data_IF_489673770012
#
_entry.id   IF_489673770012
#
_cell.length_a   1.000
_cell.length_b   1.000
_cell.length_c   1.000
_cell.angle_alpha   90.00
_cell.angle_beta   90.00
_cell.angle_gamma   90.00
#
_symmetry.space_group_name_H-M   'P 1'
#
loop_
_entity.id
_entity.type
_entity.pdbx_description
1 polymer ?
#
# COMPACT_ATOMS: atom_id res chain seq x y z
N UNK A 1 10.32 -11.85 -5.77
CA UNK A 1 8.91 -13.06 -5.54
C UNK A 1 9.22 -13.96 -4.29
N UNK A 2 9.72 -15.33 -5.06
CA UNK A 2 9.74 -16.47 -3.96
C UNK A 2 10.31 -16.01 -2.48
N UNK A 3 11.21 -15.02 -2.42
CA UNK A 3 11.44 -14.49 -1.03
C UNK A 3 10.61 -14.38 -0.49
N UNK A 4 9.79 -13.11 -1.04
CA UNK A 4 8.67 -12.69 -0.31
C UNK A 4 7.94 -13.42 0.60
N UNK A 5 7.11 -13.90 -0.48
CA UNK A 5 6.44 -15.45 -0.25
C UNK A 5 7.24 -16.70 1.29
N UNK A 6 8.93 -17.10 1.04
CA UNK A 6 8.98 -17.78 2.22
C UNK A 6 9.28 -17.01 3.04
N UNK A 7 9.30 -14.99 3.33
CA UNK A 7 9.21 -14.52 4.59
C UNK A 7 7.91 -15.12 5.27
N UNK A 8 7.30 -14.72 4.45
CA UNK A 8 6.04 -14.49 5.06
C UNK A 8 5.46 -16.15 5.90
N UNK A 9 5.85 -17.28 5.00
CA UNK A 9 5.36 -18.46 5.68
C UNK A 9 6.58 -18.90 7.07
N UNK A 10 7.71 -18.20 6.78
CA UNK A 10 8.75 -18.78 7.96
C UNK A 10 8.00 -17.65 9.42
N UNK A 11 7.59 -16.63 9.00
CA UNK A 11 7.16 -15.47 10.12
C UNK A 11 5.96 -16.77 10.63
N UNK A 12 4.87 -16.66 9.69
CA UNK A 12 3.74 -17.00 10.46
C UNK A 12 3.77 -18.49 10.83
N UNK A 13 4.88 -18.93 10.69
CA UNK A 13 5.43 -20.81 11.42
C UNK A 13 5.93 -20.01 12.49
N UNK A 14 7.38 -19.17 12.52
CA UNK A 14 7.14 -18.78 13.95
C UNK A 14 6.65 -18.25 15.04
N UNK A 15 5.38 -17.60 14.48
CA UNK A 15 4.59 -16.97 15.29
C UNK A 15 3.62 -17.99 16.06
N UNK A 16 2.98 -18.95 14.84
CA UNK A 16 1.73 -19.85 15.51
C UNK A 16 2.40 -21.19 15.63
N UNK A 17 3.49 -21.31 15.21
CA UNK A 17 3.75 -23.24 15.12
C UNK A 17 2.48 -23.82 14.43
N UNK A 18 2.20 -25.12 14.73
CA UNK A 18 1.19 -26.31 14.82
C UNK A 18 -0.22 -25.28 14.12
N UNK A 19 -0.65 -24.03 14.35
CA UNK A 19 -1.71 -23.53 14.25
C UNK A 19 -1.68 -21.82 13.03
N UNK A 20 -0.48 -21.93 12.29
CA UNK A 20 -0.17 -20.97 11.32
C UNK A 20 -0.71 -21.20 10.26
N UNK A 21 -1.78 -22.18 10.26
CA UNK A 21 -2.91 -22.24 8.80
C UNK A 21 -4.02 -23.69 8.89
N UNK A 22 -4.89 -23.43 8.52
CA UNK A 22 -5.95 -23.94 8.18
C UNK A 22 -6.26 -24.43 6.32
N UNK A 23 -6.65 -25.64 6.49
CA UNK A 23 -7.55 -26.28 5.12
C UNK A 23 -8.62 -25.13 4.91
N UNK A 24 -8.41 -24.55 3.90
CA UNK A 24 -10.46 -24.14 3.03
C UNK A 24 -10.92 -25.26 2.44
N UNK A 25 -10.43 -26.48 1.78
CA UNK A 25 -10.95 -28.02 1.73
C UNK A 25 -10.81 -28.80 2.64
N UNK A 26 -11.85 -29.50 3.06
CA UNK A 26 -12.09 -30.84 4.10
C UNK A 26 -10.54 -31.64 3.40
N UNK A 27 -10.12 -31.81 2.24
CA UNK A 27 -9.80 -32.94 0.69
C UNK A 27 -8.44 -32.59 0.86
N UNK A 28 -7.74 -31.11 1.20
CA UNK A 28 -6.14 -30.69 1.42
C UNK A 28 -5.99 -31.38 2.55
N UNK A 29 -4.31 -31.61 2.21
CA UNK A 29 -3.74 -32.50 3.31
C UNK A 29 -3.85 -31.11 4.64
N UNK A 30 -3.66 -31.70 5.48
CA UNK A 30 -3.49 -31.12 6.92
C UNK A 30 -2.10 -29.98 7.22
N UNK A 31 -1.81 -28.89 7.45
CA UNK A 31 -0.60 -28.16 7.11
C UNK A 31 0.41 -28.75 8.13
N UNK A 32 1.27 -28.78 7.88
CA UNK A 32 2.68 -29.35 8.30
C UNK A 32 4.02 -28.72 8.54
N UNK A 33 4.66 -28.61 9.48
CA UNK A 33 5.30 -27.03 9.67
C UNK A 33 6.50 -27.93 9.11
N UNK A 34 6.95 -29.07 9.72
CA UNK A 34 8.18 -29.89 9.20
C UNK A 34 8.23 -30.31 7.65
N UNK A 35 7.25 -30.11 6.98
CA UNK A 35 7.26 -30.13 5.67
C UNK A 35 7.50 -29.34 4.64
N UNK A 36 6.32 -28.29 5.31
CA UNK A 36 6.59 -26.80 4.42
C UNK A 36 7.81 -26.45 4.40
N UNK A 37 8.63 -26.70 5.89
CA UNK A 37 10.21 -26.15 6.30
C UNK A 37 11.53 -27.03 5.30
N UNK A 38 11.20 -27.84 5.08
CA UNK A 38 11.72 -28.72 4.39
C UNK A 38 11.84 -28.69 2.92
N UNK A 39 10.39 -28.59 2.20
CA UNK A 39 9.97 -27.93 1.00
C UNK A 39 10.70 -26.40 0.78
N UNK A 40 10.53 -25.54 1.67
CA UNK A 40 11.39 -24.40 1.38
C UNK A 40 12.96 -24.29 1.18
N UNK A 41 13.17 -25.13 2.05
CA UNK A 41 14.93 -25.07 2.22
C UNK A 41 15.53 -25.98 0.95
N UNK A 42 14.63 -26.96 0.38
CA UNK A 42 15.17 -27.56 -0.44
C UNK A 42 14.96 -27.50 -2.03
N UNK A 43 13.99 -27.16 -2.40
CA UNK A 43 12.96 -26.75 -3.28
C UNK A 43 13.44 -25.55 -3.76
N UNK A 44 13.63 -25.52 -5.44
CA UNK A 44 14.58 -24.32 -6.11
C UNK A 44 13.63 -24.01 -7.24
N UNK A 45 13.62 -22.51 -7.56
CA UNK A 45 13.29 -22.39 -9.49
C UNK A 45 11.65 -22.19 -9.06
N UNK A 46 11.38 -22.64 -9.90
CA UNK A 46 9.57 -23.04 -10.29
C UNK A 46 8.95 -23.96 -9.82
N UNK A 47 10.14 -25.02 -8.96
CA UNK A 47 9.30 -26.57 -8.59
C UNK A 47 9.09 -25.27 -6.85
N UNK A 48 9.47 -24.56 -6.35
CA UNK A 48 9.58 -24.04 -5.34
C UNK A 48 8.07 -23.06 -5.42
N UNK A 49 8.43 -22.04 -6.53
CA UNK A 49 7.29 -21.17 -6.68
C UNK A 49 5.55 -21.81 -6.51
N UNK A 50 5.78 -22.86 -7.27
CA UNK A 50 4.53 -23.82 -7.28
C UNK A 50 3.81 -23.88 -6.08
N UNK A 51 5.18 -25.06 -4.95
CA UNK A 51 4.55 -25.34 -3.60
C UNK A 51 4.29 -23.87 -3.05
N UNK A 52 4.92 -22.55 -3.22
CA UNK A 52 4.18 -21.40 -2.72
C UNK A 52 3.14 -21.11 -2.75
N UNK A 53 2.95 -21.10 -4.63
CA UNK A 53 1.42 -20.84 -4.64
C UNK A 53 0.13 -21.68 -4.74
N UNK A 54 0.53 -22.71 -4.72
CA UNK A 54 -0.56 -23.76 -4.18
C UNK A 54 -0.71 -23.59 -2.19
N UNK A 55 0.31 -23.51 -1.75
CA UNK A 55 -0.45 -23.41 -0.22
C UNK A 55 -0.99 -22.00 0.14
N UNK A 56 -0.73 -20.95 -1.04
CA UNK A 56 -1.28 -19.40 -0.74
C UNK A 56 -2.99 -19.90 -1.40
N UNK A 57 -3.49 -20.75 -1.89
CA UNK A 57 -4.52 -21.47 -2.95
C UNK A 57 -5.31 -21.45 -1.52
N UNK A 58 -4.55 -23.16 -1.25
CA UNK A 58 -5.23 -24.09 -0.43
C UNK A 58 -5.66 -23.86 1.04
N UNK A 59 -4.85 -22.93 1.47
CA UNK A 59 -4.52 -22.68 3.13
C UNK A 59 -5.21 -21.25 3.56
N UNK A 60 -5.67 -21.01 4.92
CA UNK A 60 -6.27 -19.97 5.26
C UNK A 60 -4.63 -19.64 6.47
N UNK A 61 -4.54 -18.36 6.83
CA UNK A 61 -3.37 -18.28 7.36
C UNK A 61 -4.02 -17.44 8.79
N UNK A 62 -3.38 -18.24 9.91
CA UNK A 62 -4.22 -17.20 11.55
C UNK A 62 -3.61 -16.28 11.48
N UNK A 63 -4.29 -15.27 11.49
CA UNK A 63 -4.64 -13.44 11.97
C UNK A 63 -4.45 -13.07 10.38
N UNK A 64 -4.36 -13.48 9.17
CA UNK A 64 -3.96 -12.60 8.34
C UNK A 64 -5.50 -12.54 7.06
N UNK A 65 -5.36 -11.39 6.64
CA UNK A 65 -7.03 -11.12 6.22
C UNK A 65 -6.66 -12.24 4.70
N UNK A 66 -7.39 -12.51 4.05
CA UNK A 66 -7.23 -12.98 2.40
C UNK A 66 -6.88 -12.24 1.36
N UNK A 67 -7.03 -10.90 1.58
CA UNK A 67 -6.06 -9.85 0.81
C UNK A 67 -4.67 -10.27 0.68
N UNK A 68 -4.42 -10.20 1.43
CA UNK A 68 -2.79 -10.43 1.86
C UNK A 68 -1.98 -11.99 1.00
N UNK A 69 -2.64 -12.76 1.11
CA UNK A 69 -2.53 -14.16 0.34
C UNK A 69 -2.71 -14.00 -0.88
N UNK A 70 -3.80 -13.01 -1.53
CA UNK A 70 -3.85 -13.41 -2.64
C UNK A 70 -2.89 -12.19 -3.68
N UNK A 71 -2.86 -10.88 -2.58
CA UNK A 71 -1.41 -9.81 -3.04
C UNK A 71 -0.48 -10.53 -3.33
N UNK A 72 0.17 -11.70 -2.34
CA UNK A 72 1.58 -12.73 -2.54
C UNK A 72 1.67 -13.68 -3.62
N UNK A 73 0.15 -14.36 -3.99
CA UNK A 73 -0.26 -15.15 -5.43
C UNK A 73 0.50 -14.28 -6.51
N UNK A 74 -0.87 -13.22 -6.59
CA UNK A 74 -0.10 -12.15 -7.71
C UNK A 74 1.10 -12.24 -8.12
N UNK A 75 1.45 -11.33 -7.00
CA UNK A 75 2.93 -11.15 -6.99
C UNK A 75 3.88 -12.69 -7.37
N UNK A 76 3.58 -13.57 -7.04
CA UNK A 76 4.81 -14.97 -7.46
C UNK A 76 4.50 -15.32 -8.78
N UNK A 77 3.20 -15.13 -9.27
CA UNK A 77 2.29 -15.70 -10.91
C UNK A 77 3.43 -14.07 -11.57
N UNK A 78 3.76 -12.70 -11.33
CA UNK A 78 4.35 -12.57 -11.98
C UNK A 78 2.98 -10.90 -12.32
N UNK A 79 1.92 -11.14 -12.21
CA UNK A 79 0.85 -10.23 -12.82
C UNK A 79 0.61 -9.43 -12.07
N UNK A 80 1.56 -9.20 -10.39
CA UNK A 80 1.05 -7.81 -10.23
C UNK A 80 2.85 -6.92 -10.12
N UNK A 81 3.12 -6.10 -10.71
CA UNK A 81 4.63 -5.09 -10.06
C UNK A 81 4.86 -5.22 -8.96
N UNK A 82 4.68 -5.71 -8.12
CA UNK A 82 5.68 -5.82 -6.76
C UNK A 82 6.82 -5.37 -6.62
N UNK A 83 7.77 -4.13 -6.07
CA UNK A 83 9.60 -4.23 -5.77
C UNK A 83 9.31 -4.27 -4.80
N UNK A 84 10.04 -5.49 -4.17
CA UNK A 84 10.69 -5.82 -2.99
C UNK A 84 11.59 -4.95 -2.57
N UNK A 85 11.69 -4.07 -1.02
CA UNK A 85 12.46 -2.94 -0.75
C UNK A 85 13.24 -3.59 0.85
N UNK A 86 14.15 -3.45 1.07
CA UNK A 86 14.60 -4.22 2.15
C UNK A 86 15.28 -2.56 3.25
N UNK A 87 14.06 -1.85 2.50
CA UNK A 87 14.38 0.11 3.38
C UNK A 87 12.84 0.26 3.00
N UNK A 88 12.65 1.43 4.08
CA UNK A 88 11.24 2.45 3.65
C UNK A 88 11.09 3.08 3.09
N UNK A 89 10.50 3.16 1.69
CA UNK A 89 10.46 3.81 0.95
C UNK A 89 9.85 5.40 0.85
N UNK A 90 10.74 6.93 0.88
CA UNK A 90 9.82 7.87 1.42
C UNK A 90 8.59 8.61 0.19
N UNK A 91 7.69 9.29 1.25
CA UNK A 91 5.91 9.37 0.54
C UNK A 91 6.75 9.66 -0.85
N UNK A 92 7.31 10.54 -1.43
CA UNK A 92 7.38 11.11 -3.02
C UNK A 92 8.25 9.64 -3.80
N UNK A 93 9.15 8.77 -3.06
CA UNK A 93 9.31 7.49 -3.92
C UNK A 93 7.97 6.57 -4.32
N UNK A 94 7.15 6.56 -3.20
CA UNK A 94 6.11 5.86 -3.05
C UNK A 94 5.16 6.09 -4.28
N UNK A 95 4.80 7.74 -3.85
CA UNK A 95 4.04 8.46 -4.71
C UNK A 95 4.46 8.26 -6.78
N UNK A 96 5.71 7.88 -6.82
CA UNK A 96 6.56 7.77 -8.24
C UNK A 96 6.09 6.48 -8.85
N UNK A 97 5.97 5.09 -7.71
CA UNK A 97 5.80 3.94 -7.91
C UNK A 97 4.14 3.79 -8.21
N UNK A 98 3.19 4.30 -7.51
CA UNK A 98 2.07 4.55 -8.08
C UNK A 98 1.47 4.95 -9.14
N UNK A 99 2.43 6.15 -9.48
CA UNK A 99 2.03 6.74 -10.70
C UNK A 99 2.19 6.01 -12.15
N UNK A 100 3.66 5.31 -11.74
CA UNK A 100 3.95 4.00 -12.85
C UNK A 100 3.39 2.74 -12.83
N UNK A 101 2.41 2.52 -11.65
CA UNK A 101 1.74 1.54 -11.59
C UNK A 101 2.39 -0.22 -10.76
N UNK A 102 3.37 0.71 -10.43
CA UNK A 102 4.39 -0.56 -8.91
C UNK A 102 3.54 -0.22 -8.09
N UNK A 103 3.84 -0.93 -6.70
CA UNK A 103 4.31 -0.63 -5.65
C UNK A 103 5.52 -1.48 -4.94
N UNK A 104 5.49 -0.99 -3.76
CA UNK A 104 7.21 -1.40 -2.57
C UNK A 104 6.41 -2.20 -1.84
N UNK A 105 7.38 -3.23 -1.42
CA UNK A 105 6.94 -4.31 -0.23
C UNK A 105 7.89 -4.33 0.81
N UNK A 106 8.26 -3.88 1.40
CA UNK A 106 8.90 -3.62 2.45
C UNK A 106 9.23 -5.03 3.28
N UNK A 107 10.63 -6.09 3.35
CA UNK A 107 10.98 -6.91 4.12
C UNK A 107 11.95 -6.59 4.92
N UNK A 108 12.37 -6.08 6.12
CA UNK A 108 13.39 -5.96 6.99
C UNK A 108 13.67 -7.31 7.50
N UNK A 109 15.05 -7.78 7.47
CA UNK A 109 15.63 -9.11 7.78
C UNK A 109 16.51 -9.10 8.61
N UNK A 110 17.04 -7.76 8.95
CA UNK A 110 18.29 -7.84 9.78
C UNK A 110 17.71 -7.93 11.23
N UNK A 111 18.31 -8.99 12.17
CA UNK A 111 18.17 -8.95 13.88
C UNK A 111 19.02 -7.68 14.08
N UNK A 112 18.75 -7.13 15.32
CA UNK A 112 17.48 -7.08 15.94
C UNK A 112 16.13 -6.44 14.91
N UNK A 113 16.39 -5.69 14.37
CA UNK A 113 15.76 -4.76 13.68
C UNK A 113 14.47 -4.91 13.27
N UNK A 114 13.97 -6.12 12.39
CA UNK A 114 12.86 -6.88 12.21
C UNK A 114 12.11 -7.14 13.42
N UNK A 115 12.55 -7.21 14.37
CA UNK A 115 11.40 -7.25 15.44
C UNK A 115 11.05 -6.19 16.53
N UNK A 116 11.60 -4.52 15.69
CA UNK A 116 11.18 -3.20 16.60
C UNK A 116 10.30 -2.86 15.55
N UNK A 117 9.28 -1.81 16.38
CA UNK A 117 8.62 -1.38 15.61
C UNK A 117 9.13 -0.66 13.88
N UNK A 118 7.67 -0.72 13.40
CA UNK A 118 8.49 0.06 11.98
C UNK A 118 7.19 0.72 11.46
N UNK A 119 7.45 2.74 11.78
CA UNK A 119 6.45 3.27 11.78
C UNK A 119 5.24 2.76 13.27
N UNK A 120 4.19 2.83 12.34
CA UNK A 120 3.31 2.45 13.31
C UNK A 120 2.90 0.87 13.31
N UNK A 121 3.45 0.61 13.09
CA UNK A 121 3.09 -1.35 13.11
C UNK A 121 4.39 -1.91 13.98
N UNK A 122 3.89 -2.35 15.04
CA UNK A 122 4.67 -3.40 15.75
C UNK A 122 6.19 -3.75 15.36
N UNK A 123 5.98 -4.46 14.07
CA UNK A 123 7.28 -5.41 14.18
C UNK A 123 7.51 -5.34 12.41
N UNK A 124 8.58 -5.93 11.80
CA UNK A 124 8.64 -5.85 10.55
C UNK A 124 7.42 -6.75 9.46
N UNK A 125 7.48 -7.63 10.26
CA UNK A 125 6.26 -8.64 9.50
C UNK A 125 4.97 -7.88 9.65
N UNK A 126 4.90 -6.89 10.64
CA UNK A 126 2.96 -6.46 10.44
C UNK A 126 3.45 -5.03 9.52
N UNK A 127 4.63 -4.77 9.44
CA UNK A 127 4.62 -4.06 8.24
C UNK A 127 4.47 -4.43 6.68
N UNK A 128 5.22 -5.45 6.55
CA UNK A 128 5.34 -6.35 5.20
C UNK A 128 3.70 -6.72 5.18
N UNK A 129 2.93 -7.29 5.94
CA UNK A 129 1.75 -7.07 5.88
C UNK A 129 0.46 -6.35 5.25
N UNK A 130 1.15 -5.01 5.83
CA UNK A 130 0.56 -3.89 5.66
C UNK A 130 0.52 -3.28 3.99
N UNK A 131 1.92 -3.79 3.67
CA UNK A 131 2.51 -3.49 2.42
C UNK A 131 1.54 -3.93 1.23
N UNK A 132 1.60 -5.37 1.70
CA UNK A 132 0.50 -6.71 0.71
C UNK A 132 -0.95 -6.01 0.61
N UNK A 133 -1.58 -5.40 1.79
CA UNK A 133 -2.61 -5.20 2.00
C UNK A 133 -2.77 -3.91 0.95
N UNK A 134 -2.20 -2.82 1.13
CA UNK A 134 -1.85 -2.01 0.02
C UNK A 134 -1.60 -2.29 -1.10
N UNK A 135 -0.78 -3.05 -1.72
CA UNK A 135 -0.80 -4.16 -3.04
C UNK A 135 -2.13 -4.36 -3.14
N UNK A 136 -3.09 -5.15 -2.32
CA UNK A 136 -4.52 -5.66 -2.90
C UNK A 136 -5.34 -4.70 -3.09
N UNK A 137 -5.33 -3.65 -2.01
CA UNK A 137 -6.31 -2.08 -2.60
C UNK A 137 -5.73 -1.70 -3.87
N UNK A 138 -4.88 -1.68 -4.42
CA UNK A 138 -4.04 -0.89 -5.70
C UNK A 138 -4.32 -1.63 -7.24
N UNK A 139 -4.39 -3.05 -7.07
CA UNK A 139 -4.44 -3.81 -8.06
C UNK A 139 -5.53 -4.96 -7.69
N UNK A 140 -6.24 -4.88 -6.92
CA UNK A 140 -7.43 -6.09 -7.55
C UNK A 140 -8.54 -5.85 -8.40
N UNK A 141 -9.04 -4.40 -8.27
CA UNK A 141 -9.33 -4.09 -9.52
C UNK A 141 -8.62 -3.17 -11.08
N UNK A 142 -8.58 -3.96 -11.88
CA UNK A 142 -8.13 -3.26 -13.27
C UNK A 142 -8.52 -1.90 -13.56
N UNK A 143 -10.03 -1.90 -13.29
CA UNK A 143 -10.48 -0.42 -13.14
C UNK A 143 -10.44 0.36 -12.29
N UNK A 144 -10.49 0.28 -10.95
CA UNK A 144 -9.85 1.31 -9.63
C UNK A 144 -8.37 1.21 -9.73
N UNK A 145 -7.48 0.63 -10.43
CA UNK A 145 -5.94 0.98 -10.44
C UNK A 145 -5.66 1.42 -11.42
N UNK A 146 -6.47 1.58 -13.12
CA UNK A 146 -6.42 2.80 -13.97
C UNK A 146 -6.75 4.16 -13.11
N UNK A 147 -7.92 4.05 -12.93
CA UNK A 147 -7.99 5.75 -11.50
C UNK A 147 -7.12 6.29 -10.85
N UNK A 148 -6.55 5.26 -9.90
CA UNK A 148 -6.04 5.66 -9.08
C UNK A 148 -4.09 5.82 -9.69
N UNK A 149 -3.88 5.28 -10.43
CA UNK A 149 -2.67 5.55 -10.73
C UNK A 149 -2.85 6.91 -12.11
N UNK A 150 -3.99 7.31 -12.79
CA UNK A 150 -4.25 8.75 -13.35
C UNK A 150 -4.45 9.75 -12.04
N UNK A 151 -4.76 9.51 -10.75
CA UNK A 151 -5.01 10.67 -9.70
C UNK A 151 -2.91 10.70 -9.40
N UNK A 152 -2.38 9.59 -9.22
CA UNK A 152 -1.12 9.53 -8.83
C UNK A 152 -0.28 10.32 -9.84
N UNK A 153 -0.47 9.69 -11.23
CA UNK A 153 0.45 10.63 -12.25
C UNK A 153 0.06 12.49 -12.43
N UNK A 154 -1.65 12.97 -12.08
CA UNK A 154 -1.64 14.22 -11.98
C UNK A 154 -1.09 14.69 -10.89
N UNK A 155 -0.91 14.00 -9.77
CA UNK A 155 -0.35 14.41 -8.27
C UNK A 155 1.27 14.65 -8.65
N UNK A 156 2.01 13.67 -9.13
CA UNK A 156 3.54 13.64 -9.41
C UNK A 156 3.57 14.65 -10.28
N UNK A 157 2.91 14.87 -11.63
CA UNK A 157 3.43 16.24 -12.13
C UNK A 157 2.59 17.55 -11.68
N UNK A 158 2.08 17.61 -10.68
CA UNK A 158 1.49 18.97 -9.95
C UNK A 158 2.79 19.03 -9.25
N UNK A 159 2.91 18.12 -8.18
CA UNK A 159 3.78 18.42 -7.28
C UNK A 159 5.70 18.83 -8.21
N UNK A 160 5.98 18.17 -9.48
CA UNK A 160 6.87 18.22 -9.83
C UNK A 160 7.39 20.45 -10.41
N UNK A 161 5.85 20.34 -10.41
CA UNK A 161 5.49 21.92 -11.27
C UNK A 161 5.96 22.83 -10.03
N UNK A 162 6.21 22.50 -8.44
CA UNK A 162 6.54 23.09 -7.14
C UNK A 162 4.77 23.90 -7.08
N UNK A 163 3.98 23.29 -7.60
CA UNK A 163 2.35 23.75 -6.71
C UNK A 163 2.24 23.59 -5.31
N UNK A 164 3.08 22.36 -4.55
CA UNK A 164 2.83 22.68 -3.30
C UNK A 164 3.93 22.95 -3.05
N UNK A 165 4.66 24.14 -3.27
CA UNK A 165 6.00 24.58 -2.63
C UNK A 165 5.60 25.38 -1.36
N UNK A 166 4.37 26.19 -1.75
CA UNK A 166 3.85 27.40 -0.73
C UNK A 166 3.50 25.92 0.85
N UNK A 167 2.98 24.92 0.86
CA UNK A 167 2.26 24.56 1.44
C UNK A 167 3.65 23.56 2.75
N UNK A 168 4.58 23.79 2.24
CA UNK A 168 5.70 23.02 2.86
C UNK A 168 6.08 23.70 4.16
N UNK A 169 6.18 24.71 4.57
CA UNK A 169 6.10 25.45 5.63
C UNK A 169 4.75 25.26 6.76
N UNK A 170 3.77 24.82 6.30
CA UNK A 170 2.76 24.29 7.43
C UNK A 170 3.24 22.51 7.93
N UNK A 171 3.42 21.99 9.13
CA UNK A 171 3.91 20.84 9.42
C UNK A 171 2.65 19.60 9.54
N UNK A 172 1.56 20.32 9.64
CA UNK A 172 0.25 19.46 9.90
C UNK A 172 -0.05 18.88 7.78
N UNK A 173 0.22 20.14 7.00
CA UNK A 173 0.03 19.82 5.97
C UNK A 173 0.72 18.44 5.01
N UNK A 174 2.27 19.45 5.59
CA UNK A 174 3.40 18.23 5.07
C UNK A 174 3.02 16.83 5.58
N UNK A 175 2.52 16.34 6.80
CA UNK A 175 2.58 15.15 7.34
C UNK A 175 0.93 14.57 6.62
N UNK A 176 0.70 14.99 6.39
CA UNK A 176 -1.27 14.83 5.80
C UNK A 176 -1.18 14.04 4.33
N UNK A 177 0.17 15.28 3.66
CA UNK A 177 0.16 15.19 2.31
C UNK A 177 1.02 13.96 1.81
N UNK A 178 2.28 13.66 3.20
CA UNK A 178 2.94 12.04 2.97
C UNK A 178 1.83 10.99 2.89
N UNK A 179 0.88 11.41 4.14
CA UNK A 179 0.33 10.40 4.03
C UNK A 179 -0.98 10.18 2.71
N UNK A 180 -1.21 10.91 2.12
CA UNK A 180 -1.57 10.96 0.75
C UNK A 180 -1.24 9.92 -0.20
N UNK A 181 0.54 10.52 -0.35
CA UNK A 181 1.58 10.03 -1.38
C UNK A 181 1.55 8.56 -1.13
N UNK A 182 1.56 7.89 0.04
CA UNK A 182 2.10 6.80 0.58
C UNK A 182 0.90 5.38 0.84
N UNK A 183 -0.30 6.03 1.50
CA UNK A 183 -1.09 4.62 2.04
C UNK A 183 -2.53 5.11 1.70
N UNK A 184 -2.79 5.91 0.75
CA UNK A 184 -4.11 6.26 0.10
C UNK A 184 -4.22 5.04 -1.15
N UNK A 185 -4.39 3.89 -1.24
CA UNK A 185 -5.03 2.96 -1.65
C UNK A 185 -6.48 3.18 -1.57
N UNK A 186 -7.22 4.13 -1.75
CA UNK A 186 -8.47 4.17 -1.93
C UNK A 186 -9.55 4.32 -3.70
N UNK A 187 -10.58 4.79 -3.10
CA UNK A 187 -10.86 5.26 -4.54
C UNK A 187 -10.62 6.38 -5.26
N UNK A 188 -10.10 6.80 -6.25
CA UNK A 188 -9.44 8.37 -6.42
C UNK A 188 -9.93 9.39 -6.19
N UNK A 189 -11.28 9.27 -6.10
CA UNK A 189 -12.85 10.20 -5.47
C UNK A 189 -11.93 10.43 -3.96
N UNK A 190 -12.36 9.59 -3.51
CA UNK A 190 -11.29 9.63 -2.10
C UNK A 190 -10.24 10.13 -1.77
N UNK A 191 -8.80 10.34 -2.86
CA UNK A 191 -8.25 10.68 -2.41
C UNK A 191 -8.19 11.99 -2.93
N UNK A 192 -8.78 12.68 -3.81
CA UNK A 192 -8.88 13.67 -4.61
C UNK A 192 -9.80 14.69 -3.51
N UNK A 193 -10.88 14.09 -2.54
CA UNK A 193 -11.41 14.96 -1.49
C UNK A 193 -10.55 14.92 -0.43
N UNK A 194 -9.78 13.52 -0.04
CA UNK A 194 -8.68 14.11 0.92
C UNK A 194 -7.94 15.16 0.77
N UNK A 195 -7.39 15.04 -0.35
CA UNK A 195 -6.47 16.36 -0.88
C UNK A 195 -7.37 17.88 -0.58
N UNK A 196 -8.46 17.93 -0.85
CA UNK A 196 -9.30 18.74 -0.60
C UNK A 196 -9.38 19.53 0.41
N UNK A 197 -9.71 18.68 1.69
CA UNK A 197 -9.59 18.63 2.87
C UNK A 197 -8.81 19.10 3.42
N UNK A 198 -7.10 18.87 3.09
CA UNK A 198 -5.95 18.78 3.56
C UNK A 198 -5.67 20.55 3.18
N UNK A 199 -6.13 20.78 1.92
CA UNK A 199 -6.14 22.36 1.55
C UNK A 199 -6.82 23.05 2.43
N UNK A 200 -8.24 22.55 1.96
CA UNK A 200 -9.00 23.70 3.04
C UNK A 200 -8.40 24.16 4.37
N UNK A 201 -8.17 22.72 5.38
CA UNK A 201 -7.49 22.85 6.62
C UNK A 201 -6.61 23.68 6.56
N UNK A 202 -5.56 23.67 5.92
CA UNK A 202 -4.34 24.79 5.58
C UNK A 202 -4.58 26.07 5.48
N UNK A 203 -5.61 26.27 4.87
CA UNK A 203 -6.31 27.74 4.23
C UNK A 203 -6.45 28.55 5.49
N UNK A 204 -7.67 27.44 6.38
CA UNK A 204 -8.37 28.35 7.70
C UNK A 204 -7.11 28.58 8.74
N UNK A 205 -6.27 27.44 9.09
CA UNK A 205 -5.03 27.63 9.99
C UNK A 205 -4.76 29.67 8.90
N UNK A 206 -4.31 29.30 7.98
CA UNK A 206 -3.20 30.52 7.75
C UNK A 206 -4.16 31.67 7.70
N UNK A 207 -5.38 31.50 7.74
CA UNK A 207 -6.37 32.71 7.25
C UNK A 207 -6.64 33.10 8.91
N UNK A 208 -6.31 32.20 10.08
CA UNK A 208 -6.80 32.16 11.43
C UNK A 208 -8.56 32.16 11.57
N UNK A 209 -9.10 30.77 11.07
CA UNK A 209 -10.32 31.18 10.63
C UNK A 209 -10.86 29.89 11.43
N UNK A 210 -11.71 29.89 11.74
CA UNK A 210 -12.98 28.57 12.70
C UNK A 210 -13.11 27.59 11.14
N UNK A 211 -13.23 25.92 11.74
CA UNK A 211 -13.29 24.78 10.83
C UNK A 211 -14.62 25.31 9.44
N UNK A 212 -15.91 26.33 10.65
CA UNK A 212 -17.21 26.50 9.71
C UNK A 212 -17.19 27.80 9.23
N UNK A 213 -15.88 28.42 9.16
CA UNK A 213 -15.56 29.41 8.38
C UNK A 213 -15.51 29.64 6.75
N UNK A 214 -16.43 30.19 5.88
CA UNK A 214 -15.69 30.45 4.65
C UNK A 214 -13.86 30.83 4.28
N UNK A 215 -13.84 30.04 2.81
CA UNK A 215 -12.29 30.45 2.83
C UNK A 215 -12.62 32.21 2.09
N UNK A 216 -11.30 32.48 1.94
CA UNK A 216 -11.06 33.94 1.20
C UNK A 216 -11.71 33.48 -0.45
N UNK A 217 -12.01 34.50 -0.90
CA UNK A 217 -11.39 34.05 -2.39
C UNK A 217 -10.51 33.62 -3.22
N UNK A 218 -9.78 34.55 -2.87
CA UNK A 218 -8.04 34.25 -2.96
C UNK A 218 -7.92 32.62 -2.86
N UNK A 219 -8.09 32.09 -1.44
CA UNK A 219 -7.73 31.05 -1.23
C UNK A 219 -8.41 29.67 -1.67
N UNK A 220 -9.90 30.19 -2.46
CA UNK A 220 -10.98 29.22 -3.23
C UNK A 220 -10.38 29.02 -4.66
N UNK A 221 -10.28 30.22 -4.74
CA UNK A 221 -9.25 30.05 -6.21
C UNK A 221 -8.27 29.51 -6.37
N UNK A 222 -7.51 29.39 -5.57
CA UNK A 222 -5.94 28.80 -5.58
C UNK A 222 -6.55 27.14 -5.01
N UNK A 223 -7.55 26.52 -4.27
CA UNK A 223 -8.11 25.60 -4.06
C UNK A 223 -8.35 25.10 -5.38
N UNK A 224 -9.47 25.62 -6.31
CA UNK A 224 -10.01 25.44 -7.45
C UNK A 224 -8.70 25.09 -8.12
N UNK A 225 -8.03 25.76 -8.81
CA UNK A 225 -6.87 25.60 -9.67
C UNK A 225 -6.29 24.35 -9.34
N UNK A 226 -5.75 23.93 -8.11
CA UNK A 226 -5.08 22.71 -7.62
C UNK A 226 -5.81 21.55 -7.90
N UNK A 227 -7.22 21.89 -7.73
CA UNK A 227 -8.22 20.27 -8.08
C UNK A 227 -8.40 20.61 -9.34
N UNK A 228 -8.51 21.35 -10.03
CA UNK A 228 -8.47 21.22 -11.49
C UNK A 228 -7.13 19.92 -12.02
N UNK A 229 -6.14 20.86 -12.05
CA UNK A 229 -4.57 20.63 -12.04
C UNK A 229 -4.54 19.00 -11.76
N UNK A 230 -5.55 18.28 -10.90
CA UNK A 230 -5.42 16.55 -10.82
C UNK A 230 -6.81 16.21 -10.61
N UNK A 231 -7.19 16.95 -11.79
CA UNK A 231 -8.79 16.52 -11.89
C UNK A 231 -8.26 14.79 -12.86
N UNK A 232 -9.14 14.09 -12.41
CA UNK A 232 -9.48 12.76 -12.36
C UNK A 232 -9.66 13.12 -14.34
N UNK A 233 -9.60 12.27 -14.68
CA UNK A 233 -10.72 12.00 -16.56
C UNK A 233 -11.84 11.32 -16.00
N UNK A 234 -13.16 11.79 -16.80
CA UNK A 234 -14.31 10.66 -16.20
C UNK A 234 -13.88 9.24 -17.02
N UNK A 235 -14.51 8.13 -16.31
CA UNK A 235 -15.59 8.05 -15.39
C UNK A 235 -15.11 8.08 -14.09
N UNK A 236 -13.75 8.66 -13.79
CA UNK A 236 -13.90 8.49 -12.20
C UNK A 236 -14.11 9.73 -11.69
N UNK A 237 -14.65 10.41 -12.01
CA UNK A 237 -15.25 11.99 -11.80
C UNK A 237 -16.75 11.40 -11.60
N UNK A 238 -17.33 10.36 -10.36
CA UNK A 238 -18.10 9.93 -10.41
C UNK A 238 -18.89 11.02 -9.35
N UNK A 239 -20.42 11.87 -9.62
CA UNK A 239 -21.00 12.22 -8.86
C UNK A 239 -21.17 13.07 -7.84
N UNK A 240 -20.19 14.54 -7.66
CA UNK A 240 -20.76 15.01 -6.38
C UNK A 240 -21.46 15.20 -5.68
#
# INVERSE_FOLDING_TARGET
MAFAARYFFYWQIASHGRQFASRRNKNDPRPDVNEWLSVMESAKGECLRERLSGWLERYQFRGVINNVPMALLQWLRGTWPLILREDIPQPLEVLRMQARGCRAVTALTAYPRLCRPVLNKPHAFAFFLHDLEHAWKFFHSPELHAGQRAFFNALENVFDRGVFTPYFNDAEFVTRFHYLMSDMNTHPEHSRQYLRAILVEFYLRRERKGRKEPLSPAAEQMLGEILRAVALPAPWQACA
#
